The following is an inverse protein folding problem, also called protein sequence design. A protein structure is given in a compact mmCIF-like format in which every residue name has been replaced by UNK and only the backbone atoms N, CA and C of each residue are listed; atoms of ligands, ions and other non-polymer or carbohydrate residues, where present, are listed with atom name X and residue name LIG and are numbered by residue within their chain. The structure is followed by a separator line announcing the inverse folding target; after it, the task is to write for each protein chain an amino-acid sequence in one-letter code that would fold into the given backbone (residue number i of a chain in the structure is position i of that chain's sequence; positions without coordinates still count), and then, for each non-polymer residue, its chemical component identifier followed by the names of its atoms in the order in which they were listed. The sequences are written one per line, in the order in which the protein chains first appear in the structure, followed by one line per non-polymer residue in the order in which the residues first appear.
data_IF_182778951896
#
_entry.id   IF_182778951896
#
_cell.length_a   1.000
_cell.length_b   1.000
_cell.length_c   1.000
_cell.angle_alpha   90.00
_cell.angle_beta   90.00
_cell.angle_gamma   90.00
#
_symmetry.space_group_name_H-M   'P 1'
#
loop_
_entity.id
_entity.type
_entity.pdbx_description
1 polymer ?
#
# COMPACT_ATOMS: atom_id res chain seq x y z
N UNK A 1 12.47 -23.32 -5.54
CA UNK A 1 12.70 -23.02 -4.47
C UNK A 1 11.71 -22.95 -3.08
N UNK A 2 12.23 -23.03 -1.98
CA UNK A 2 11.16 -22.83 -0.85
C UNK A 2 12.36 -21.98 0.02
N UNK A 3 10.29 -21.26 0.36
CA UNK A 3 10.84 -20.07 1.38
C UNK A 3 10.29 -19.77 2.53
N UNK A 4 10.43 -19.65 3.74
CA UNK A 4 9.63 -19.30 4.67
C UNK A 4 9.77 -18.12 5.31
N UNK A 5 8.65 -17.51 5.24
CA UNK A 5 8.19 -15.83 5.41
C UNK A 5 7.38 -16.03 7.09
N UNK A 6 8.21 -14.96 8.24
CA UNK A 6 7.58 -14.72 9.31
C UNK A 6 7.93 -13.08 9.19
N UNK A 7 6.80 -12.65 10.14
CA UNK A 7 6.67 -11.63 10.30
C UNK A 7 6.36 -11.36 11.75
N UNK A 8 6.56 -10.24 12.59
CA UNK A 8 6.59 -9.98 13.88
C UNK A 8 6.27 -8.12 14.03
N UNK A 9 5.79 -7.90 14.87
CA UNK A 9 5.33 -6.75 15.34
C UNK A 9 6.80 -5.96 16.03
N UNK A 10 7.16 -6.31 17.13
CA UNK A 10 8.82 -6.24 17.71
C UNK A 10 9.14 -7.34 18.91
N UNK A 11 8.89 -8.54 19.01
CA UNK A 11 8.95 -9.88 19.99
C UNK A 11 9.55 -10.38 19.11
N UNK A 12 10.83 -10.80 19.13
CA UNK A 12 11.78 -12.12 18.73
C UNK A 12 11.80 -13.62 18.77
N UNK A 13 10.76 -13.66 19.91
CA UNK A 13 10.46 -14.90 20.69
C UNK A 13 9.06 -15.43 19.69
N UNK A 14 8.70 -14.15 19.29
CA UNK A 14 7.64 -15.02 18.42
C UNK A 14 7.68 -15.38 17.20
N UNK A 15 9.20 -14.59 16.75
CA UNK A 15 9.72 -14.76 15.72
C UNK A 15 10.36 -16.44 15.41
N UNK A 16 11.08 -16.73 16.21
CA UNK A 16 11.55 -17.91 16.69
C UNK A 16 10.35 -19.13 16.85
N UNK A 17 9.56 -19.33 17.41
CA UNK A 17 8.25 -19.87 17.63
C UNK A 17 7.73 -19.97 15.89
N UNK A 18 7.51 -18.83 15.45
CA UNK A 18 7.00 -19.20 13.89
C UNK A 18 8.07 -19.82 12.85
N UNK A 19 9.45 -19.59 13.24
CA UNK A 19 10.20 -20.24 12.42
C UNK A 19 10.30 -21.86 12.87
N UNK A 20 10.28 -22.46 13.90
CA UNK A 20 9.83 -23.67 14.83
C UNK A 20 8.76 -24.38 14.22
N UNK A 21 7.49 -23.69 13.98
CA UNK A 21 6.51 -24.18 13.30
C UNK A 21 6.75 -24.55 12.01
N UNK A 22 7.34 -23.76 11.05
CA UNK A 22 7.23 -23.79 9.73
C UNK A 22 8.37 -24.72 9.10
N UNK A 23 9.22 -25.19 10.10
CA UNK A 23 10.63 -25.91 10.36
C UNK A 23 10.16 -27.38 10.24
N UNK A 24 9.15 -27.33 11.66
CA UNK A 24 8.35 -28.70 11.69
C UNK A 24 7.40 -29.05 10.50
N UNK A 25 6.32 -28.52 10.35
CA UNK A 25 5.55 -28.66 9.00
C UNK A 25 6.96 -28.82 7.50
N UNK A 26 7.58 -28.61 7.50
CA UNK A 26 8.28 -28.32 6.33
C UNK A 26 8.97 -29.45 6.10
N UNK A 27 9.85 -30.42 7.43
CA UNK A 27 10.25 -31.75 7.79
C UNK A 27 9.42 -32.72 8.04
N UNK A 28 7.57 -32.62 8.20
CA UNK A 28 6.80 -33.64 8.05
C UNK A 28 6.51 -33.55 6.66
N UNK A 29 6.99 -32.67 5.82
CA UNK A 29 6.27 -32.76 4.36
C UNK A 29 7.98 -33.45 3.48
N UNK A 30 9.08 -33.59 4.40
CA UNK A 30 10.42 -33.74 4.01
C UNK A 30 10.63 -32.40 2.31
N UNK A 31 10.41 -31.23 3.10
CA UNK A 31 10.60 -30.08 2.52
C UNK A 31 11.82 -29.75 3.40
N UNK A 32 12.69 -28.80 2.51
CA UNK A 32 13.74 -28.21 2.99
C UNK A 32 13.21 -26.58 2.55
N UNK A 33 13.36 -26.04 3.34
CA UNK A 33 13.46 -24.34 3.68
C UNK A 33 15.12 -23.33 3.12
N UNK A 34 15.23 -23.05 1.76
CA UNK A 34 16.28 -22.58 1.13
C UNK A 34 16.52 -21.27 1.54
N UNK A 35 15.51 -20.51 1.86
CA UNK A 35 15.65 -18.97 2.18
C UNK A 35 14.44 -18.64 3.36
N UNK A 36 15.01 -17.82 4.13
CA UNK A 36 14.23 -17.27 5.19
C UNK A 36 13.96 -15.49 5.07
N UNK A 37 12.96 -15.45 5.00
CA UNK A 37 12.50 -13.76 5.12
C UNK A 37 11.09 -13.88 6.19
N UNK A 38 12.04 -12.53 6.67
CA UNK A 38 12.29 -12.51 8.25
C UNK A 38 11.67 -10.88 8.44
N UNK A 39 10.66 -10.01 8.86
CA UNK A 39 9.77 -8.58 8.63
C UNK A 39 9.33 -8.56 9.90
N UNK A 40 9.90 -7.25 10.63
CA UNK A 40 10.15 -6.54 11.96
C UNK A 40 8.51 -5.53 10.98
N UNK A 41 8.01 -5.34 11.29
CA UNK A 41 6.74 -4.10 10.99
C UNK A 41 6.10 -3.36 12.37
N UNK A 42 6.32 -2.11 12.46
CA UNK A 42 5.42 -1.20 12.81
C UNK A 42 4.36 -1.18 12.14
N UNK A 43 2.79 -0.65 12.92
CA UNK A 43 1.28 -0.78 12.08
C UNK A 43 1.49 -0.08 10.91
N UNK A 44 2.01 0.67 10.01
CA UNK A 44 1.64 1.11 9.27
C UNK A 44 2.38 1.39 7.94
N UNK A 45 3.19 0.51 7.67
CA UNK A 45 3.72 0.21 6.45
C UNK A 45 2.79 -0.56 5.09
N UNK A 46 2.97 -0.09 4.16
CA UNK A 46 2.28 -0.60 2.53
C UNK A 46 2.92 -2.41 2.41
N UNK A 47 2.41 -2.92 1.87
CA UNK A 47 3.04 -4.41 1.59
C UNK A 47 4.26 -4.05 0.38
N UNK A 48 3.66 -3.32 -0.29
CA UNK A 48 4.54 -2.97 -1.76
C UNK A 48 5.91 -2.38 -1.23
N UNK A 49 6.07 -2.05 -0.16
CA UNK A 49 7.09 -1.18 0.82
C UNK A 49 8.03 -2.55 1.49
N UNK A 50 7.29 -3.12 1.62
CA UNK A 50 7.73 -4.76 2.80
C UNK A 50 8.93 -5.73 2.35
N UNK A 51 9.38 -6.06 3.19
CA UNK A 51 10.21 -7.19 2.34
C UNK A 51 9.54 -8.25 1.54
N UNK A 52 7.97 -8.77 2.46
CA UNK A 52 6.92 -9.47 1.39
C UNK A 52 7.13 -8.65 -0.11
N UNK A 53 6.98 -7.55 -0.52
CA UNK A 53 6.54 -6.97 -1.84
C UNK A 53 7.73 -7.27 -2.28
N UNK A 54 8.90 -6.83 -1.80
CA UNK A 54 10.45 -7.54 -2.42
C UNK A 54 10.61 -8.43 -2.48
N UNK A 55 9.95 -9.56 -2.01
CA UNK A 55 10.22 -11.36 -1.96
C UNK A 55 9.45 -11.53 -3.07
N UNK A 56 8.10 -10.95 -3.48
CA UNK A 56 7.47 -11.83 -4.75
C UNK A 56 7.74 -11.32 -6.19
N UNK A 57 8.66 -10.21 -6.00
CA UNK A 57 9.25 -9.50 -7.31
C UNK A 57 10.30 -10.17 -7.57
N UNK A 58 11.09 -11.36 -6.54
CA UNK A 58 12.42 -12.15 -6.80
C UNK A 58 11.89 -13.67 -7.26
N UNK A 59 10.85 -14.00 -6.19
CA UNK A 59 9.96 -15.14 -5.99
C UNK A 59 9.86 -15.82 -7.92
N UNK A 60 10.05 -16.65 -8.26
CA UNK A 60 9.68 -17.42 -9.38
C UNK A 60 8.60 -18.36 -9.68
N UNK A 61 8.41 -19.04 -10.84
CA UNK A 61 7.30 -19.77 -11.20
C UNK A 61 7.46 -20.66 -10.69
N UNK A 62 7.03 -22.22 -9.56
CA UNK A 62 7.05 -22.88 -9.32
C UNK A 62 7.64 -22.66 -7.76
N UNK A 63 8.09 -21.79 -7.38
CA UNK A 63 8.81 -21.98 -5.82
C UNK A 63 7.34 -21.28 -4.64
N UNK A 64 7.82 -21.91 -3.60
CA UNK A 64 6.85 -22.36 -2.51
C UNK A 64 7.20 -21.30 -1.85
N UNK A 65 5.94 -20.54 -1.23
CA UNK A 65 6.24 -19.70 0.38
C UNK A 65 5.34 -20.19 1.44
N UNK A 66 5.91 -20.50 2.39
CA UNK A 66 5.76 -21.40 3.50
C UNK A 66 5.22 -19.92 4.63
N UNK A 67 4.59 -19.86 5.20
CA UNK A 67 4.21 -18.88 6.59
C UNK A 67 2.90 -19.63 7.64
N UNK A 68 2.93 -19.27 9.00
CA UNK A 68 2.78 -20.09 9.84
C UNK A 68 0.84 -19.63 9.72
N UNK A 69 0.52 -18.56 9.31
CA UNK A 69 -0.78 -18.27 9.37
C UNK A 69 -1.05 -16.49 8.24
N UNK A 70 -2.23 -16.91 7.53
CA UNK A 70 -2.72 -15.88 6.23
C UNK A 70 -2.58 -14.40 6.91
N UNK A 71 -2.98 -13.97 8.21
CA UNK A 71 -2.55 -13.06 9.01
C UNK A 71 -1.00 -11.99 8.34
N UNK A 72 -0.21 -13.17 8.31
CA UNK A 72 1.29 -12.86 8.86
C UNK A 72 1.58 -11.88 7.03
N UNK A 73 0.60 -12.48 6.16
CA UNK A 73 0.64 -12.09 4.45
C UNK A 73 0.36 -10.50 4.25
N UNK A 74 -0.60 -10.33 5.09
CA UNK A 74 -1.24 -8.64 5.30
C UNK A 74 -2.25 -8.76 6.81
N UNK A 75 -2.47 -7.16 6.44
CA UNK A 75 -3.27 -6.89 7.68
C UNK A 75 -4.91 -6.61 8.03
N UNK A 76 -5.49 -6.87 6.59
CA UNK A 76 -6.61 -7.01 6.06
C UNK A 76 -6.88 -8.22 5.26
N UNK A 77 -7.96 -8.21 5.11
CA UNK A 77 -8.20 -9.17 3.89
C UNK A 77 -8.06 -9.32 2.38
N UNK A 78 -7.84 -7.79 2.34
CA UNK A 78 -7.52 -7.27 1.15
C UNK A 78 -6.63 -7.35 0.46
N UNK A 79 -5.45 -7.16 1.35
CA UNK A 79 -4.09 -7.05 1.75
C UNK A 79 -3.73 -8.51 1.08
N UNK A 80 -4.38 -9.02 1.98
CA UNK A 80 -3.82 -11.29 1.64
C UNK A 80 -4.32 -11.12 0.34
N UNK A 81 -5.42 -10.98 0.08
CA UNK A 81 -6.17 -11.52 -1.21
C UNK A 81 -5.14 -11.00 -2.36
N UNK A 82 -4.83 -9.91 -2.12
CA UNK A 82 -3.93 -8.76 -3.33
C UNK A 82 -2.86 -9.98 -3.62
N UNK A 83 -2.43 -10.37 -2.40
CA UNK A 83 -0.89 -10.72 -2.58
C UNK A 83 -0.92 -12.45 -3.00
N UNK A 84 -2.00 -12.91 -2.48
CA UNK A 84 -2.41 -14.28 -3.04
C UNK A 84 -2.92 -14.48 -4.13
N UNK A 85 -3.37 -13.23 -5.18
CA UNK A 85 -4.07 -13.34 -6.34
C UNK A 85 -2.55 -13.10 -7.58
N UNK A 86 -1.48 -12.47 -6.74
CA UNK A 86 -0.32 -11.99 -6.98
C UNK A 86 0.00 -13.19 -7.33
N UNK A 87 0.54 -14.27 -6.47
CA UNK A 87 1.31 -15.10 -5.90
C UNK A 87 0.51 -16.34 -7.31
N UNK A 88 -1.04 -16.63 -7.51
CA UNK A 88 -1.68 -17.34 -8.50
C UNK A 88 -1.51 -16.67 -9.79
N UNK A 89 -1.06 -15.81 -10.13
CA UNK A 89 -0.83 -15.37 -11.86
C UNK A 89 0.66 -15.80 -11.91
N UNK A 90 1.93 -15.78 -10.74
CA UNK A 90 3.21 -15.99 -11.28
C UNK A 90 3.54 -17.55 -11.23
N UNK A 91 1.94 -18.56 -11.21
CA UNK A 91 2.61 -20.09 -10.78
C UNK A 91 3.32 -19.95 -8.95
N UNK A 92 2.93 -19.11 -8.18
CA UNK A 92 3.41 -19.41 -7.01
C UNK A 92 3.09 -20.12 -5.70
N UNK A 93 3.45 -21.31 -5.48
CA UNK A 93 2.81 -21.78 -4.31
C UNK A 93 2.86 -21.04 -3.03
N UNK A 94 1.31 -21.24 -1.84
CA UNK A 94 1.72 -20.31 -1.08
C UNK A 94 0.92 -21.19 -0.19
N UNK A 95 1.75 -21.59 1.07
CA UNK A 95 1.33 -22.65 2.36
C UNK A 95 1.31 -21.98 3.45
N UNK A 96 0.34 -22.14 4.34
CA UNK A 96 -0.12 -21.94 5.49
C UNK A 96 0.21 -23.01 7.13
N UNK A 97 0.70 -23.03 7.85
CA UNK A 97 0.90 -24.17 8.38
C UNK A 97 -0.65 -24.38 9.50
N UNK A 98 -1.01 -22.99 10.00
CA UNK A 98 -2.20 -23.14 10.85
C UNK A 98 -3.52 -23.72 10.39
N UNK A 99 -3.52 -22.94 9.17
CA UNK A 99 -5.24 -23.25 8.46
C UNK A 99 -5.09 -24.18 7.59
N UNK A 100 -3.75 -24.65 7.36
CA UNK A 100 -3.21 -26.02 6.38
C UNK A 100 -3.97 -25.54 4.89
N UNK A 101 -3.70 -24.30 4.63
CA UNK A 101 -4.16 -24.13 3.22
C UNK A 101 -2.53 -24.26 2.42
N UNK A 102 -3.22 -24.87 0.79
CA UNK A 102 -2.15 -25.32 0.18
C UNK A 102 -2.73 -24.29 -1.44
N UNK A 103 -2.05 -23.02 -1.52
CA UNK A 103 -2.54 -22.35 -2.99
C UNK A 103 -1.54 -22.47 -3.50
N UNK A 104 -2.19 -22.92 -4.49
CA UNK A 104 -1.37 -22.89 -5.72
C UNK A 104 -2.30 -22.62 -6.95
N UNK A 105 -1.88 -23.09 -8.59
CA UNK A 105 -2.91 -22.95 -9.95
C UNK A 105 -3.61 -24.35 -9.21
N UNK A 106 -4.73 -24.86 -8.54
CA UNK A 106 -5.67 -25.96 -8.43
C UNK A 106 -6.76 -25.02 -8.14
N UNK A 107 -8.26 -25.94 -8.70
CA UNK A 107 -9.52 -25.49 -8.94
C UNK A 107 -10.01 -24.86 -7.30
N UNK A 108 -9.20 -25.27 -6.49
CA UNK A 108 -9.54 -24.64 -5.22
C UNK A 108 -9.01 -23.67 -4.32
N UNK A 109 -7.95 -23.68 -4.90
CA UNK A 109 -7.25 -22.00 -4.91
C UNK A 109 -8.12 -21.36 -5.73
N UNK A 110 -8.49 -21.23 -6.75
CA UNK A 110 -9.00 -20.22 -7.96
C UNK A 110 -10.58 -19.88 -7.05
N UNK A 111 -11.29 -21.26 -6.60
CA UNK A 111 -12.68 -20.88 -6.32
C UNK A 111 -12.37 -20.24 -4.57
N UNK A 112 -11.31 -20.34 -3.69
CA UNK A 112 -11.45 -19.38 -2.58
C UNK A 112 -10.79 -18.10 -3.17
N UNK A 113 -9.74 -18.20 -3.94
CA UNK A 113 -9.55 -16.43 -4.56
C UNK A 113 -10.96 -15.73 -4.99
N UNK A 114 -11.53 -16.43 -5.72
CA UNK A 114 -12.64 -15.84 -6.28
C UNK A 114 -13.88 -15.31 -4.75
N UNK A 115 -14.17 -16.02 -3.78
CA UNK A 115 -14.73 -16.01 -2.78
C UNK A 115 -14.20 -14.96 -1.73
N UNK A 116 -12.87 -15.03 -1.82
CA UNK A 116 -12.13 -13.48 -1.05
C UNK A 116 -12.15 -12.38 -1.81
N UNK A 117 -12.32 -12.48 -2.94
CA UNK A 117 -12.27 -11.08 -4.33
C UNK A 117 -13.90 -11.29 -4.01
N UNK A 118 -14.88 -11.37 -3.64
CA UNK A 118 -16.28 -10.97 -3.48
C UNK A 118 -16.44 -10.78 -2.28
N UNK A 119 -15.88 -11.23 -1.10
CA UNK A 119 -16.06 -10.54 0.01
C UNK A 119 -15.43 -9.60 -0.02
N UNK A 120 -14.14 -9.09 0.06
CA UNK A 120 -13.35 -7.74 -0.26
C UNK A 120 -14.39 -7.10 -1.22
N UNK A 121 -14.95 -7.17 -2.18
CA UNK A 121 -15.87 -6.28 -2.83
C UNK A 121 -16.96 -5.57 -2.17
N UNK A 122 -18.14 -6.87 -1.58
CA UNK A 122 -19.27 -6.35 -0.68
C UNK A 122 -18.63 -5.50 0.45
N UNK A 123 -17.53 -5.76 1.13
CA UNK A 123 -16.88 -4.98 2.88
C UNK A 123 -16.82 -3.32 1.75
N UNK A 124 -15.98 -3.27 0.57
CA UNK A 124 -15.89 -1.87 0.11
C UNK A 124 -17.55 -1.42 -0.26
N UNK A 125 -18.40 -2.14 -1.06
CA UNK A 125 -19.44 -1.23 -1.13
C UNK A 125 -20.20 -1.23 0.48
N UNK A 126 -20.06 -1.95 1.58
CA UNK A 126 -20.88 -1.85 2.94
C UNK A 126 -19.91 -0.54 3.37
N UNK A 127 -18.58 -0.38 3.22
CA UNK A 127 -18.20 1.10 3.64
C UNK A 127 -18.12 2.17 2.95
N UNK A 128 -18.43 2.37 1.48
CA UNK A 128 -18.87 3.39 0.92
C UNK A 128 -20.51 3.44 1.03
N UNK A 129 -21.32 2.30 1.32
CA UNK A 129 -22.39 3.10 1.64
C UNK A 129 -22.69 3.90 3.02
N UNK A 130 -21.82 2.82 3.77
CA UNK A 130 -22.23 3.84 5.23
C UNK A 130 -21.32 5.11 5.19
N UNK A 131 -20.37 5.13 4.56
CA UNK A 131 -19.91 6.92 4.67
C UNK A 131 -21.04 7.77 3.43
N UNK A 132 -21.59 7.04 2.77
CA UNK A 132 -22.71 7.79 1.67
C UNK A 132 -23.88 8.38 2.86
N UNK A 133 -23.88 7.64 3.57
CA UNK A 133 -25.31 7.51 4.76
C UNK A 133 -24.95 9.26 5.98
N UNK A 134 -23.46 8.46 6.10
CA UNK A 134 -22.97 9.29 7.11
C UNK A 134 -22.53 11.19 6.61
N UNK A 135 -22.22 11.04 5.48
CA UNK A 135 -22.16 12.82 4.50
C UNK A 135 -23.47 12.72 4.46
N UNK A 136 -24.72 12.29 4.07
CA UNK A 136 -25.73 12.82 4.09
C UNK A 136 -26.72 13.13 5.18
N UNK A 137 -26.07 12.34 6.44
CA UNK A 137 -26.44 12.68 7.94
C UNK A 137 -25.87 14.33 8.23
N UNK A 138 -24.24 14.53 8.05
CA UNK A 138 -23.89 15.58 8.42
C UNK A 138 -24.43 16.53 6.93
N UNK A 139 -24.78 16.35 6.19
CA UNK A 139 -25.32 17.72 5.24
C UNK A 139 -26.81 17.88 5.75
N UNK A 140 -27.52 16.81 6.28
CA UNK A 140 -29.13 17.15 6.96
C UNK A 140 -28.77 18.22 8.39
N UNK A 141 -28.05 18.00 8.98
CA UNK A 141 -27.10 18.47 10.09
C UNK A 141 -26.65 20.04 10.11
N UNK A 142 -26.24 20.14 8.48
CA UNK A 142 -26.03 21.57 8.43
C UNK A 142 -24.61 21.86 8.38
N UNK A 143 -23.74 20.96 8.25
CA UNK A 143 -22.06 20.87 8.11
C UNK A 143 -21.80 20.98 6.96
N UNK A 144 -21.33 21.92 6.49
CA UNK A 144 -20.61 22.28 5.00
C UNK A 144 -19.59 21.11 4.63
N UNK A 145 -19.95 20.44 3.88
CA UNK A 145 -18.97 19.07 3.79
C UNK A 145 -18.18 19.92 2.19
N UNK A 146 -16.77 19.44 2.12
CA UNK A 146 -16.26 19.98 1.51
C UNK A 146 -14.65 21.06 1.95
N UNK A 147 -13.99 21.69 1.34
CA UNK A 147 -13.09 22.23 0.90
C UNK A 147 -13.72 23.86 1.83
N UNK A 148 -13.56 24.15 3.08
CA UNK A 148 -13.83 25.77 3.34
C UNK A 148 -13.36 26.65 2.48
N UNK A 149 -14.69 27.83 1.91
CA UNK A 149 -13.77 28.74 1.07
C UNK A 149 -13.08 29.76 1.29
N UNK A 150 -12.10 30.06 0.84
CA UNK A 150 -11.08 30.51 1.14
C UNK A 150 -9.75 29.56 2.22
N UNK A 151 -10.13 28.15 2.37
CA UNK A 151 -8.95 27.69 3.02
C UNK A 151 -7.48 27.58 2.08
N UNK A 152 -6.44 28.07 3.05
CA UNK A 152 -5.11 28.54 2.65
C UNK A 152 -4.72 27.27 2.71
N UNK A 153 -4.07 26.91 1.50
CA UNK A 153 -3.03 25.51 1.96
C UNK A 153 -2.07 25.66 2.86
N UNK A 154 -1.37 25.05 3.92
CA UNK A 154 -0.37 25.68 4.74
C UNK A 154 1.35 25.67 3.71
N UNK A 155 1.03 24.65 2.62
CA UNK A 155 2.25 24.84 1.35
C UNK A 155 1.63 24.42 -0.08
N UNK A 156 2.08 25.95 -0.64
CA UNK A 156 1.63 25.87 -2.16
C UNK A 156 2.76 25.59 -2.73
N UNK A 157 2.40 25.11 -4.15
CA UNK A 157 3.81 24.29 -4.77
C UNK A 157 4.86 25.46 -4.94
N UNK A 158 4.64 26.62 -4.74
CA UNK A 158 5.56 27.93 -5.10
C UNK A 158 6.25 28.01 -3.47
N UNK A 159 5.90 27.91 -2.53
CA UNK A 159 6.26 27.59 -1.51
C UNK A 159 8.02 27.71 -1.17
N UNK A 160 8.60 28.65 -0.97
CA UNK A 160 10.16 28.62 -0.86
C UNK A 160 10.52 28.84 -2.20
N UNK A 161 9.52 29.13 -3.03
CA UNK A 161 10.93 29.49 -4.37
C UNK A 161 10.25 31.14 -4.88
N UNK A 162 9.98 31.82 -4.05
CA UNK A 162 9.90 33.40 -3.90
C UNK A 162 10.82 34.18 -4.59
N UNK A 163 12.43 34.04 -3.88
CA UNK A 163 13.36 34.77 -4.35
C UNK A 163 13.59 34.25 -5.73
N UNK A 164 13.71 32.57 -5.87
CA UNK A 164 13.46 32.50 -7.55
C UNK A 164 13.00 33.05 -8.43
N UNK A 165 11.42 33.16 -8.24
CA UNK A 165 10.38 33.81 -8.85
C UNK A 165 10.86 35.54 -8.64
N UNK A 166 11.21 36.09 -7.73
CA UNK A 166 12.26 37.29 -7.97
C UNK A 166 13.20 37.67 -8.79
N UNK A 167 13.97 37.05 -8.89
CA UNK A 167 15.55 36.86 -9.65
C UNK A 167 14.67 36.51 -11.27
N UNK A 168 14.11 36.18 -12.00
CA UNK A 168 13.65 35.42 -13.09
C UNK A 168 12.48 36.63 -13.62
N UNK A 169 12.04 37.34 -12.54
CA UNK A 169 11.27 38.62 -12.61
C UNK A 169 12.04 39.98 -13.48
N UNK A 170 13.33 40.25 -12.43
CA UNK A 170 14.28 41.21 -12.71
C UNK A 170 15.45 40.95 -14.00
N UNK A 171 15.30 39.41 -14.33
CA UNK A 171 16.01 39.12 -15.94
C UNK A 171 14.92 39.53 -17.09
N UNK A 172 13.77 40.04 -16.53
CA UNK A 172 12.68 40.05 -17.93
C UNK A 172 12.22 38.99 -18.27
N UNK A 173 12.24 37.52 -17.44
CA UNK A 173 11.45 36.63 -18.31
C UNK A 173 9.97 36.92 -18.14
N UNK A 174 9.30 36.45 -19.53
CA UNK A 174 7.81 36.13 -19.13
C UNK A 174 7.28 35.32 -18.33
N UNK A 175 6.29 35.61 -17.73
CA UNK A 175 5.35 35.08 -16.34
C UNK A 175 5.01 32.97 -17.29
N UNK A 176 4.95 33.17 -18.56
CA UNK A 176 5.37 31.51 -19.15
C UNK A 176 6.62 30.91 -19.33
N UNK A 177 7.80 31.77 -19.65
CA UNK A 177 8.95 30.77 -19.49
C UNK A 177 9.20 30.59 -17.86
N UNK A 178 8.77 31.68 -16.35
CA UNK A 178 8.60 31.12 -15.14
C UNK A 178 8.02 30.15 -14.70
N UNK A 179 6.72 29.65 -15.19
CA UNK A 179 5.97 28.96 -15.06
C UNK A 179 6.29 27.64 -15.91
N UNK A 180 6.28 27.61 -16.83
CA UNK A 180 7.62 26.01 -17.35
C UNK A 180 8.64 26.09 -16.80
N UNK A 181 9.32 26.67 -16.29
CA UNK A 181 10.85 26.34 -15.56
C UNK A 181 10.41 26.03 -14.20
N UNK A 182 9.65 26.24 -13.72
CA UNK A 182 9.09 25.70 -12.10
C UNK A 182 8.07 24.67 -12.13
N UNK A 183 7.31 23.72 -13.28
CA UNK A 183 6.62 23.09 -13.25
C UNK A 183 5.52 22.92 -13.16
N UNK A 184 5.09 24.49 -13.25
CA UNK A 184 3.60 25.10 -12.77
C UNK A 184 2.79 25.11 -13.73
N UNK A 185 1.37 25.06 -13.99
CA UNK A 185 0.32 25.74 -14.66
C UNK A 185 0.88 27.32 -14.27
N UNK A 186 0.60 28.84 -15.38
CA UNK A 186 0.04 29.78 -15.75
C UNK A 186 -0.36 30.44 -14.77
N UNK A 187 -1.73 29.72 -14.18
CA UNK A 187 -2.64 30.03 -13.58
C UNK A 187 -2.14 30.18 -12.08
N UNK A 188 -1.45 29.16 -11.78
CA UNK A 188 -1.24 28.91 -10.31
C UNK A 188 -0.02 30.06 -9.76
N UNK A 189 1.12 30.11 -11.17
CA UNK A 189 1.80 31.34 -10.77
C UNK A 189 1.16 32.48 -10.24
N UNK A 190 0.15 33.00 -11.26
CA UNK A 190 -0.57 33.92 -11.51
C UNK A 190 -1.23 34.69 -9.83
N UNK A 191 -1.98 33.44 -9.39
CA UNK A 191 -2.51 33.07 -8.43
C UNK A 191 -1.47 33.36 -7.23
N UNK A 192 -0.21 32.82 -7.07
CA UNK A 192 0.96 33.09 -6.14
C UNK A 192 1.07 33.90 -6.15
N UNK A 193 2.11 34.55 -7.02
CA UNK A 193 2.02 35.99 -7.23
C UNK A 193 0.89 36.82 -6.90
N UNK A 194 -0.59 37.16 -6.61
CA UNK A 194 -1.35 37.86 -6.41
C UNK A 194 -1.50 37.47 -4.55
N UNK A 195 -0.87 36.21 -4.50
CA UNK A 195 -1.43 36.45 -2.65
C UNK A 195 0.18 37.25 -2.04
N UNK A 196 1.36 37.13 -2.98
CA UNK A 196 2.74 37.77 -2.57
C UNK A 196 2.57 39.00 -3.37
N UNK A 197 2.25 40.14 -2.97
CA UNK A 197 2.09 41.10 -3.80
C UNK A 197 3.91 41.88 -3.89
N UNK A 198 4.17 41.26 -3.20
CA UNK A 198 6.15 41.64 -2.99
C UNK A 198 7.04 41.09 -3.92
N UNK A 199 6.08 40.10 -4.86
CA UNK A 199 6.83 39.74 -5.89
C UNK A 199 6.47 39.89 -7.34
N UNK A 200 5.75 41.16 -7.48
CA UNK A 200 5.44 42.02 -9.00
C UNK A 200 6.44 42.98 -8.85
#
# INVERSE_FOLDING_TARGET
MIYGYVRVSTDKQSTENQRFEIEKFAKAKSMRIDRWVEETISGTTDVAERQLGRLIKQIRKGDILITTELSRLGRNLMQVMSFLHQCMERDIFVITVKERYELGNNINSKILAFAFSLSAEIERNLISQRTKEALVRKKKEGTKLGRPKGGKSEQYKLSGKENLIRKLLEEKKTRLYISKKLGVNRQTLRDFMRMNPELD
#
